data_IF_550623937828
#
_entry.id   IF_550623937828
#
_cell.length_a   1.000
_cell.length_b   1.000
_cell.length_c   1.000
_cell.angle_alpha   90.00
_cell.angle_beta   90.00
_cell.angle_gamma   90.00
#
_symmetry.space_group_name_H-M   'P 1'
#
loop_
_entity.id
_entity.type
_entity.pdbx_description
1 polymer ?
#
# COMPACT_ATOMS: atom_id res chain seq x y z
N UNK A 1 -9.13 35.12 -9.79
CA UNK A 1 -9.39 33.64 -9.43
C UNK A 1 -8.18 33.19 -10.55
N UNK A 2 -7.30 32.43 -9.59
CA UNK A 2 -6.67 31.33 -10.73
C UNK A 2 -6.90 30.18 -11.37
N UNK A 3 -7.24 29.65 -12.36
CA UNK A 3 -8.09 28.59 -13.49
C UNK A 3 -6.48 27.45 -13.22
N UNK A 4 -6.01 26.31 -12.46
CA UNK A 4 -4.99 26.08 -13.07
C UNK A 4 -5.23 25.62 -14.45
N UNK A 5 -4.01 25.35 -15.61
CA UNK A 5 -3.69 25.11 -16.69
C UNK A 5 -4.63 23.87 -16.82
N UNK A 6 -5.35 23.09 -17.93
CA UNK A 6 -6.00 21.75 -18.14
C UNK A 6 -4.61 21.13 -18.16
N UNK A 7 -4.38 20.11 -17.79
CA UNK A 7 -3.20 19.06 -17.55
C UNK A 7 -3.19 18.33 -19.21
N UNK A 8 -2.81 19.29 -19.89
CA UNK A 8 -2.27 18.26 -21.29
C UNK A 8 -1.55 16.68 -21.48
N UNK A 9 -2.38 16.31 -22.05
CA UNK A 9 -2.27 14.44 -22.28
C UNK A 9 -3.41 13.98 -21.57
N UNK A 10 -4.33 13.06 -22.60
CA UNK A 10 -5.01 11.57 -21.52
C UNK A 10 -3.87 11.27 -20.30
N UNK A 11 -4.71 11.02 -19.23
CA UNK A 11 -4.44 10.52 -18.26
C UNK A 11 -3.33 9.25 -18.79
N UNK A 12 -2.42 9.30 -18.28
CA UNK A 12 -1.50 7.98 -18.97
C UNK A 12 -1.50 6.73 -18.07
N UNK A 13 -2.41 7.09 -17.07
CA UNK A 13 -2.92 5.66 -16.33
C UNK A 13 -4.39 5.14 -16.70
N UNK A 14 -5.04 6.18 -17.25
CA UNK A 14 -6.72 5.98 -17.83
C UNK A 14 -7.14 4.55 -18.03
N UNK A 15 -8.36 3.52 -16.98
CA UNK A 15 -8.18 2.51 -17.26
C UNK A 15 -7.63 1.80 -16.69
N UNK A 16 -6.26 1.65 -15.94
CA UNK A 16 -5.76 0.81 -15.12
C UNK A 16 -6.58 0.84 -13.71
N UNK A 17 -6.85 -0.58 -13.46
CA UNK A 17 -6.81 -0.97 -12.80
C UNK A 17 -6.01 -1.36 -11.56
N UNK A 18 -6.15 -1.04 -10.25
CA UNK A 18 -5.63 -1.26 -8.86
C UNK A 18 -5.99 -1.78 -8.13
N UNK A 19 -5.66 -2.74 -6.96
CA UNK A 19 -5.83 -3.25 -5.94
C UNK A 19 -5.21 -2.46 -4.97
N UNK A 20 -5.84 -1.22 -3.93
CA UNK A 20 -5.39 -1.09 -2.83
C UNK A 20 -5.56 -1.76 -1.68
N UNK A 21 -4.58 -1.90 -0.82
CA UNK A 21 -4.44 -3.18 0.18
C UNK A 21 -4.22 -2.02 1.87
N UNK A 22 -4.58 -1.05 2.52
CA UNK A 22 -4.37 0.08 3.64
C UNK A 22 -5.29 -0.44 4.47
N UNK A 23 -4.78 -0.28 5.96
CA UNK A 23 -5.49 -0.33 7.29
C UNK A 23 -5.67 0.86 7.39
N UNK A 24 -5.05 2.10 7.19
CA UNK A 24 -5.71 3.12 7.52
C UNK A 24 -6.82 3.60 6.28
N UNK A 25 -7.79 3.65 6.93
CA UNK A 25 -8.70 4.63 6.17
C UNK A 25 -8.97 6.07 6.19
N UNK A 26 -8.50 6.80 6.73
CA UNK A 26 -8.18 8.16 6.23
C UNK A 26 -7.22 7.84 4.80
N UNK A 27 -5.72 7.59 5.46
CA UNK A 27 -4.82 7.43 3.97
C UNK A 27 -5.21 6.77 3.11
N UNK A 28 -6.35 5.47 3.32
CA UNK A 28 -6.78 4.45 2.19
C UNK A 28 -7.47 5.99 1.32
N UNK A 29 -8.48 6.42 1.45
CA UNK A 29 -9.57 7.40 1.27
C UNK A 29 -8.71 8.54 0.26
N UNK A 30 -7.46 8.90 0.68
CA UNK A 30 -6.76 10.29 -0.11
C UNK A 30 -6.23 9.36 -1.20
N UNK A 31 -5.81 8.21 -0.59
CA UNK A 31 -4.91 7.13 -2.64
C UNK A 31 -5.84 7.03 -3.19
N UNK A 32 -7.49 6.51 -2.88
CA UNK A 32 -8.00 6.12 -3.45
C UNK A 32 -8.40 7.59 -4.63
N UNK A 33 -8.80 8.54 -4.02
CA UNK A 33 -9.17 10.02 -4.84
C UNK A 33 -7.83 10.54 -5.40
N UNK A 34 -6.59 10.09 -4.92
CA UNK A 34 -5.30 10.31 -6.11
C UNK A 34 -5.05 10.04 -6.90
N UNK A 35 -5.57 8.62 -6.70
CA UNK A 35 -5.37 7.46 -7.87
C UNK A 35 -6.48 7.70 -9.17
N UNK A 36 -7.73 7.58 -8.37
CA UNK A 36 -9.28 7.81 -9.50
C UNK A 36 -8.73 9.32 -9.69
N UNK A 37 -8.86 10.38 -9.31
CA UNK A 37 -8.25 11.88 -9.77
C UNK A 37 -7.41 11.60 -11.57
N UNK A 38 -6.62 10.79 -11.73
CA UNK A 38 -5.52 10.28 -12.73
C UNK A 38 -6.11 8.93 -13.70
N UNK A 39 -7.58 8.90 -13.36
CA UNK A 39 -8.15 7.85 -14.16
C UNK A 39 -7.97 6.43 -14.00
N UNK A 40 -7.54 5.68 -12.58
CA UNK A 40 -7.45 4.41 -12.39
C UNK A 40 -8.71 4.10 -11.62
N UNK A 41 -8.77 2.92 -11.85
CA UNK A 41 -10.06 1.89 -11.65
C UNK A 41 -9.41 1.31 -10.47
N UNK A 42 -10.13 1.83 -8.93
CA UNK A 42 -9.22 1.49 -7.46
C UNK A 42 -10.51 0.50 -7.07
N UNK A 43 -9.97 -0.97 -6.52
CA UNK A 43 -10.62 -1.29 -5.73
C UNK A 43 -9.74 -1.56 -4.61
N UNK A 44 -10.36 -1.07 -3.26
CA UNK A 44 -9.87 -1.24 -1.92
C UNK A 44 -10.42 -2.11 -1.02
N UNK A 45 -9.64 -2.40 -0.41
CA UNK A 45 -9.31 -3.50 0.75
C UNK A 45 -8.46 -2.76 2.45
N UNK A 46 -9.54 -2.83 3.25
CA UNK A 46 -8.64 -2.91 4.84
C UNK A 46 -7.47 -4.15 5.37
N UNK A 47 -7.89 -4.97 5.07
CA UNK A 47 -7.49 -6.34 4.93
C UNK A 47 -7.31 -7.34 4.33
N UNK A 48 -6.28 -8.16 4.49
CA UNK A 48 -6.15 -9.53 3.72
C UNK A 48 -7.18 -10.23 3.01
N UNK A 49 -7.96 -10.56 4.23
CA UNK A 49 -9.19 -11.45 3.82
C UNK A 49 -10.02 -10.58 2.59
N UNK A 50 -10.27 -9.01 2.76
CA UNK A 50 -10.91 -8.55 1.87
C UNK A 50 -10.63 -8.29 0.18
N UNK A 51 -9.08 -8.55 0.40
CA UNK A 51 -8.11 -8.12 -0.65
C UNK A 51 -8.28 -9.15 -1.13
N UNK A 52 -8.24 -10.80 -0.58
CA UNK A 52 -8.41 -11.80 -1.44
C UNK A 52 -9.65 -12.33 -2.07
N UNK A 53 -10.86 -11.61 -1.46
CA UNK A 53 -12.18 -11.46 -1.78
C UNK A 53 -12.27 -10.82 -3.40
N UNK A 54 -11.80 -10.09 -3.26
CA UNK A 54 -11.75 -9.02 -4.41
C UNK A 54 -10.66 -9.62 -5.03
N UNK A 55 -9.42 -9.78 -5.32
CA UNK A 55 -8.38 -10.61 -5.84
C UNK A 55 -9.51 -11.74 -6.95
N UNK A 56 -8.54 -11.43 -8.59
CA UNK A 56 -9.14 -12.06 -9.54
C UNK A 56 -8.21 -12.42 -9.93
N UNK A 57 -7.30 -13.85 -10.15
CA UNK A 57 -6.12 -13.12 -11.12
C UNK A 57 -6.32 -12.54 -12.88
N UNK A 58 -5.23 -11.67 -13.23
CA UNK A 58 -4.86 -11.37 -14.33
C UNK A 58 -6.02 -9.85 -14.42
N UNK A 59 -6.86 -9.58 -13.17
CA UNK A 59 -8.05 -8.37 -13.52
C UNK A 59 -6.79 -6.82 -12.82
N UNK A 60 -5.92 -6.81 -12.33
CA UNK A 60 -4.96 -5.57 -11.62
C UNK A 60 -4.15 -5.39 -12.66
N UNK A 61 -3.66 -4.59 -13.04
CA UNK A 61 -2.29 -3.72 -13.96
C UNK A 61 -1.34 -3.84 -12.40
N UNK A 62 -1.81 -3.22 -11.43
CA UNK A 62 -0.85 -3.02 -10.01
C UNK A 62 -1.51 -3.60 -8.90
N UNK A 63 -1.27 -4.20 -7.55
CA UNK A 63 -1.62 -4.22 -6.35
C UNK A 63 -0.52 -3.66 -5.71
N UNK A 64 -1.25 -2.49 -4.91
CA UNK A 64 -0.64 -1.38 -4.11
C UNK A 64 -1.22 -1.95 -2.66
N UNK A 65 0.06 -2.06 -1.46
CA UNK A 65 -0.22 -2.79 -0.63
C UNK A 65 0.76 -1.86 0.83
N UNK A 66 -0.04 -1.47 1.57
CA UNK A 66 0.91 -0.57 2.88
C UNK A 66 0.96 -1.86 3.87
N UNK A 67 2.42 -1.90 3.38
CA UNK A 67 2.77 -3.17 4.56
C UNK A 67 3.36 -2.36 6.16
N UNK A 68 3.15 -1.10 6.24
CA UNK A 68 3.72 -0.66 7.04
C UNK A 68 2.79 -0.92 8.40
N UNK A 69 1.73 -1.35 8.04
CA UNK A 69 0.20 -1.67 9.18
C UNK A 69 -0.57 -2.97 9.18
N UNK A 70 0.46 -3.98 8.18
CA UNK A 70 0.33 -5.21 8.12
C UNK A 70 1.08 -6.28 9.00
N UNK A 71 0.86 -7.35 9.55
CA UNK A 71 1.89 -7.89 10.06
C UNK A 71 2.79 -8.94 8.71
N UNK A 72 4.11 -8.81 9.05
CA UNK A 72 4.63 -9.03 7.85
C UNK A 72 4.93 -10.74 6.89
N UNK A 73 4.07 -11.57 7.96
CA UNK A 73 4.27 -12.86 7.78
C UNK A 73 2.40 -13.31 7.06
N UNK A 74 1.61 -12.36 7.43
CA UNK A 74 0.22 -12.28 6.26
C UNK A 74 1.13 -11.64 4.88
N UNK A 75 1.23 -10.33 4.98
CA UNK A 75 2.29 -9.72 4.00
C UNK A 75 2.39 -10.84 3.31
N UNK A 76 3.47 -11.21 3.43
CA UNK A 76 4.55 -12.33 2.36
C UNK A 76 3.30 -13.73 1.45
N UNK A 77 2.87 -14.22 2.83
CA UNK A 77 1.90 -15.11 2.09
C UNK A 77 1.33 -14.70 0.91
N UNK A 78 0.38 -13.34 1.24
CA UNK A 78 -0.73 -13.06 0.35
C UNK A 78 0.14 -12.32 -0.92
N UNK A 79 1.66 -11.93 -0.52
CA UNK A 79 2.25 -11.34 -2.14
C UNK A 79 2.86 -12.78 -2.76
N UNK A 80 3.15 -13.67 -2.23
CA UNK A 80 3.58 -15.12 -2.53
C UNK A 80 2.18 -16.20 -3.73
N UNK A 81 1.32 -15.63 -2.90
CA UNK A 81 -0.33 -16.30 -3.42
C UNK A 81 0.04 -15.99 -4.71
N UNK A 82 -0.27 -14.11 -4.77
CA UNK A 82 -0.23 -13.71 -6.03
C UNK A 82 0.54 -13.95 -7.04
N UNK A 83 1.99 -13.66 -6.63
CA UNK A 83 3.05 -14.19 -7.11
C UNK A 83 2.99 -15.28 -8.41
N UNK A 84 2.38 -16.30 -7.52
CA UNK A 84 2.25 -17.84 -8.23
C UNK A 84 0.81 -18.11 -8.77
N UNK A 85 -0.25 -17.10 -8.74
CA UNK A 85 -1.52 -17.58 -9.62
C UNK A 85 -1.34 -16.25 -10.54
N UNK A 86 -0.32 -15.31 -10.64
CA UNK A 86 -0.79 -14.39 -11.65
C UNK A 86 0.66 -13.29 -11.81
N UNK A 87 1.78 -14.43 -12.39
CA UNK A 87 2.81 -13.29 -12.43
C UNK A 87 3.16 -12.07 -13.42
N UNK A 88 1.93 -11.78 -14.39
CA UNK A 88 2.03 -10.41 -14.71
C UNK A 88 1.42 -9.58 -13.88
N UNK A 89 0.94 -9.89 -13.06
CA UNK A 89 0.21 -8.40 -11.82
C UNK A 89 1.43 -8.17 -10.99
N UNK A 90 1.56 -6.51 -11.08
CA UNK A 90 2.75 -6.25 -10.73
C UNK A 90 2.35 -5.64 -9.32
N UNK A 91 3.39 -5.83 -8.11
CA UNK A 91 3.42 -5.26 -7.12
C UNK A 91 4.00 -3.87 -6.66
N UNK A 92 3.33 -2.68 -5.79
CA UNK A 92 4.17 -1.77 -5.37
C UNK A 92 3.72 -2.10 -3.61
N UNK A 93 5.25 -1.79 -2.75
CA UNK A 93 4.51 -1.98 -1.77
C UNK A 93 5.11 -0.31 -0.86
N UNK A 94 3.61 0.33 -0.33
CA UNK A 94 4.20 1.44 0.66
C UNK A 94 5.18 1.18 2.22
N UNK A 95 6.08 1.79 1.78
CA UNK A 95 7.01 1.35 2.92
C UNK A 95 7.42 2.42 4.08
N UNK A 96 6.72 3.75 3.87
CA UNK A 96 7.30 4.79 4.42
C UNK A 96 8.32 5.17 4.22
N UNK A 97 8.96 6.69 4.94
CA UNK A 97 9.97 7.56 4.59
C UNK A 97 11.38 6.53 5.13
N UNK A 98 12.52 6.55 4.51
CA UNK A 98 12.85 7.82 3.17
C UNK A 98 12.24 7.64 2.09
N UNK A 99 11.74 5.66 1.90
CA UNK A 99 12.15 5.36 0.21
C UNK A 99 10.19 5.33 -0.22
N UNK A 100 9.84 5.59 0.98
CA UNK A 100 7.77 5.23 0.60
C UNK A 100 7.11 4.81 0.09
N UNK A 101 7.83 4.15 -1.10
CA UNK A 101 7.63 2.85 -2.50
C UNK A 101 8.76 1.98 -2.40
N UNK A 102 8.20 1.10 -2.44
CA UNK A 102 9.05 -0.60 -3.33
C UNK A 102 8.66 -1.26 -4.44
N UNK A 103 9.39 -1.44 -5.30
CA UNK A 103 9.09 -2.25 -6.57
C UNK A 103 9.09 -3.88 -5.74
N UNK A 104 10.00 -4.22 -4.95
CA UNK A 104 10.43 -5.20 -4.24
C UNK A 104 9.81 -5.56 -2.94
N UNK A 105 9.75 -6.84 -2.66
CA UNK A 105 9.11 -6.98 -1.69
C UNK A 105 10.32 -6.77 -0.38
N UNK A 106 10.03 -5.93 0.79
CA UNK A 106 10.67 -4.81 1.62
C UNK A 106 11.20 -5.38 2.68
N UNK A 107 11.90 -6.48 2.33
CA UNK A 107 12.37 -7.95 3.75
C UNK A 107 12.87 -7.23 5.00
N UNK A 108 13.82 -6.11 4.84
CA UNK A 108 14.49 -5.34 5.78
C UNK A 108 13.61 -3.88 6.61
N UNK A 109 13.09 -3.32 5.97
CA UNK A 109 11.94 -2.42 5.80
C UNK A 109 10.76 -2.63 7.04
N UNK A 110 10.43 -3.87 6.95
CA UNK A 110 9.43 -4.16 8.31
C UNK A 110 9.67 -4.27 9.41
N UNK A 111 11.73 -4.49 9.69
CA UNK A 111 11.84 -4.67 11.09
C UNK A 111 12.16 -3.57 11.77
N UNK A 112 11.92 -2.27 10.61
CA UNK A 112 12.30 -1.00 11.45
C UNK A 112 10.82 -0.14 12.03
N UNK A 113 9.70 -0.30 11.19
CA UNK A 113 8.45 -0.23 12.01
C UNK A 113 8.03 -1.00 13.62
N UNK A 114 8.58 -2.31 13.20
CA UNK A 114 8.59 -2.98 14.71
C UNK A 114 9.57 -2.14 15.85
N UNK A 115 10.54 -1.52 15.29
CA UNK A 115 11.54 -0.79 16.37
C UNK A 115 10.86 0.37 16.88
N UNK A 116 9.76 0.83 16.46
CA UNK A 116 8.41 1.80 16.50
C UNK A 116 7.68 1.35 17.48
N UNK A 117 7.45 0.05 17.88
CA UNK A 117 6.59 -0.96 18.81
C UNK A 117 7.82 -0.69 20.01
N UNK A 118 9.26 -0.30 19.78
CA UNK A 118 10.21 -0.62 20.98
C UNK A 118 10.28 0.83 21.64
N UNK A 119 10.12 2.00 20.55
CA UNK A 119 9.98 3.40 20.88
C UNK A 119 8.89 3.84 21.65
N UNK A 120 8.02 3.15 21.81
CA UNK A 120 6.76 2.95 22.96
C UNK A 120 7.32 2.18 24.60
N UNK A 121 8.17 1.00 24.37
CA UNK A 121 8.41 0.53 25.49
C UNK A 121 9.83 1.83 26.07
N UNK A 122 10.37 2.02 25.44
CA UNK A 122 11.63 3.44 25.76
C UNK A 122 11.18 4.01 26.44
N UNK A 123 9.91 4.95 26.04
CA UNK A 123 9.17 6.21 26.46
C UNK A 123 8.64 5.64 27.66
N UNK A 124 8.35 4.05 27.73
CA UNK A 124 7.69 4.00 29.18
C UNK A 124 8.95 3.84 29.93
N UNK A 125 9.91 3.21 30.00
CA UNK A 125 11.61 3.17 30.94
C UNK A 125 11.56 4.19 31.30
N UNK A 126 11.60 5.75 29.97
CA UNK A 126 12.40 7.21 31.06
C UNK A 126 10.81 7.92 31.85
N UNK A 127 9.67 7.35 31.87
CA UNK A 127 8.69 7.44 32.37
C UNK A 127 8.59 6.67 33.38
N UNK A 128 9.32 5.79 34.06
CA UNK A 128 9.25 5.05 34.95
C UNK A 128 10.74 5.00 35.77
N UNK A 129 11.46 5.86 35.35
CA UNK A 129 13.06 6.30 35.93
C UNK A 129 12.86 7.40 36.68
N UNK A 130 11.78 8.48 36.49
CA UNK A 130 11.29 9.39 37.12
C UNK A 130 10.57 9.06 38.37
#
# INVERSE_FOLDING_TARGET
>A
MYRPPPLRGQPILDGRKVLLIDANQPTRDVRIRVLQSHGVEVRAADSFSGARFLWRPNVYDLILLDVRRHLPGEALEFYEQIKTGSPKEHFAFLVGPPVYLSRTWPGEVIEVDVSLGQWGATVRRFLAAA
#
